data_IF_217465425565
#
_entry.id   IF_217465425565
#
_cell.length_a   1.000
_cell.length_b   1.000
_cell.length_c   1.000
_cell.angle_alpha   90.00
_cell.angle_beta   90.00
_cell.angle_gamma   90.00
#
_symmetry.space_group_name_H-M   'P 1'
#
loop_
_entity.id
_entity.type
_entity.pdbx_description
1 polymer ?
#
# COMPACT_ATOMS: atom_id res chain seq x y z
N UNK A 1 -16.32 -0.38 -26.98
CA UNK A 1 -17.35 -0.12 -26.04
C UNK A 1 -16.70 0.01 -24.46
N UNK A 2 -16.01 0.54 -23.92
CA UNK A 2 -15.27 0.59 -22.58
C UNK A 2 -16.21 1.05 -21.74
N UNK A 3 -16.77 0.05 -20.84
CA UNK A 3 -17.89 0.16 -19.95
C UNK A 3 -17.85 1.71 -18.40
N UNK A 4 -18.29 2.59 -18.98
CA UNK A 4 -18.24 3.91 -17.90
C UNK A 4 -18.72 3.08 -16.63
N UNK A 5 -17.93 2.24 -15.69
CA UNK A 5 -18.36 2.05 -14.48
C UNK A 5 -17.44 3.15 -13.22
N UNK A 6 -17.82 4.41 -13.60
CA UNK A 6 -18.08 5.69 -13.02
C UNK A 6 -18.74 5.27 -11.48
N UNK A 7 -18.75 3.74 -11.14
CA UNK A 7 -19.08 3.71 -9.69
C UNK A 7 -18.90 4.18 -8.87
N UNK A 8 -19.48 5.31 -7.73
CA UNK A 8 -18.65 6.44 -7.06
C UNK A 8 -18.93 5.03 -5.59
N UNK A 9 -18.04 4.44 -5.25
CA UNK A 9 -17.79 3.50 -4.65
C UNK A 9 -17.49 4.68 -3.26
N UNK A 10 -18.20 3.90 -2.45
CA UNK A 10 -18.64 4.77 -1.23
C UNK A 10 -16.66 4.91 -0.53
N UNK A 11 -16.27 5.84 0.14
CA UNK A 11 -15.26 6.33 0.58
C UNK A 11 -15.44 5.65 2.15
N UNK A 12 -13.83 4.51 2.51
CA UNK A 12 -13.56 4.11 3.47
C UNK A 12 -13.23 4.77 4.69
N UNK A 13 -13.99 4.85 5.75
CA UNK A 13 -13.61 6.17 6.73
C UNK A 13 -12.58 5.60 7.24
N UNK A 14 -12.48 4.45 7.86
CA UNK A 14 -11.21 3.97 8.45
C UNK A 14 -9.99 3.72 7.67
N UNK A 15 -9.61 4.06 6.76
CA UNK A 15 -8.76 3.80 5.49
C UNK A 15 -7.90 5.33 5.34
N UNK A 16 -6.59 5.24 5.73
CA UNK A 16 -6.17 6.03 5.77
C UNK A 16 -4.98 5.76 4.06
N UNK A 17 -4.27 6.38 3.47
CA UNK A 17 -3.78 6.00 2.08
C UNK A 17 -2.11 7.04 2.63
N UNK A 18 -1.14 6.24 2.48
CA UNK A 18 -0.07 7.43 2.05
C UNK A 18 1.05 6.77 1.63
N UNK A 19 1.15 8.11 0.28
CA UNK A 19 2.25 7.28 -0.77
C UNK A 19 3.28 8.17 -0.72
N UNK A 20 4.41 8.55 -1.18
CA UNK A 20 5.88 8.79 -1.89
C UNK A 20 6.74 8.68 -2.30
N UNK A 21 7.88 8.99 -2.36
CA UNK A 21 8.52 9.27 -3.11
C UNK A 21 9.70 7.77 -2.36
N UNK A 22 11.12 7.66 -2.40
CA UNK A 22 11.96 6.59 -1.93
C UNK A 22 12.46 7.85 -1.03
N UNK A 23 12.88 7.56 0.76
CA UNK A 23 13.23 8.78 1.57
C UNK A 23 12.51 10.20 1.69
N UNK A 24 11.30 9.65 1.34
CA UNK A 24 10.02 11.31 1.40
C UNK A 24 9.77 11.34 3.01
N UNK A 25 10.24 9.97 3.77
CA UNK A 25 9.75 10.20 5.24
C UNK A 25 8.37 9.46 5.46
N UNK A 26 7.99 9.32 4.72
CA UNK A 26 6.35 8.22 4.75
C UNK A 26 6.32 7.05 5.59
N UNK A 27 7.04 6.22 5.71
CA UNK A 27 7.33 5.60 7.13
C UNK A 27 7.27 5.94 8.37
N UNK A 28 8.38 6.85 8.78
CA UNK A 28 8.19 8.18 9.79
C UNK A 28 6.58 8.44 10.32
N UNK A 29 5.98 9.05 9.17
CA UNK A 29 4.97 9.30 9.59
C UNK A 29 3.85 8.61 9.59
N UNK A 30 3.98 7.79 9.21
CA UNK A 30 2.64 6.69 9.07
C UNK A 30 2.89 5.67 10.79
N UNK A 31 3.95 6.10 11.07
CA UNK A 31 4.45 5.39 12.62
C UNK A 31 3.88 6.42 13.58
N UNK A 32 4.48 7.42 13.52
CA UNK A 32 3.58 8.74 14.23
C UNK A 32 2.34 8.81 14.10
N UNK A 33 1.53 8.29 12.94
CA UNK A 33 -0.20 8.69 12.73
C UNK A 33 -0.26 7.32 13.62
N UNK A 34 -0.14 6.12 13.63
CA UNK A 34 -0.22 5.21 14.17
C UNK A 34 0.00 5.22 15.42
N UNK A 35 0.86 5.14 16.20
CA UNK A 35 1.59 5.54 17.82
C UNK A 35 0.49 6.74 18.04
N UNK A 36 0.04 7.91 17.52
CA UNK A 36 -0.75 8.86 17.86
C UNK A 36 -2.56 8.76 17.70
N UNK A 37 -2.49 7.53 16.97
CA UNK A 37 -4.09 6.81 17.56
C UNK A 37 -4.34 5.98 18.16
N UNK A 38 -5.29 6.12 19.29
CA UNK A 38 -6.00 5.46 20.67
C UNK A 38 -6.23 3.93 20.14
N UNK A 39 -5.62 3.33 20.91
CA UNK A 39 -5.55 1.63 20.35
C UNK A 39 -4.79 0.99 20.43
N UNK A 40 -4.68 -0.63 20.54
CA UNK A 40 -3.62 -1.46 19.99
C UNK A 40 -3.12 -1.12 18.63
N UNK A 41 -1.77 -1.29 18.23
CA UNK A 41 -1.32 -1.32 17.16
C UNK A 41 -0.96 -2.42 16.16
N UNK A 42 -0.69 -2.90 15.39
CA UNK A 42 -0.51 -3.87 14.68
C UNK A 42 0.34 -3.56 13.09
N UNK A 43 1.00 -3.79 13.54
CA UNK A 43 2.04 -3.71 12.19
C UNK A 43 2.44 -4.94 11.22
N UNK A 44 1.87 -4.66 9.59
CA UNK A 44 1.74 -5.85 8.30
C UNK A 44 3.07 -5.22 7.96
N UNK A 45 4.27 -6.54 8.18
CA UNK A 45 4.99 -6.46 7.32
C UNK A 45 5.08 -6.73 5.93
N UNK A 46 5.56 -6.56 4.73
CA UNK A 46 4.93 -7.17 3.26
C UNK A 46 6.89 -7.40 2.55
N UNK A 47 7.64 -6.97 3.68
CA UNK A 47 9.04 -7.42 3.40
C UNK A 47 9.61 -8.65 3.14
N UNK A 48 10.04 -9.46 2.15
CA UNK A 48 10.88 -10.22 2.56
C UNK A 48 12.12 -10.06 2.53
N UNK A 49 13.24 -11.19 3.30
CA UNK A 49 14.91 -10.65 3.49
C UNK A 49 15.28 -11.28 1.91
N UNK A 50 15.20 -10.66 0.93
CA UNK A 50 15.92 -10.99 -0.38
C UNK A 50 17.39 -10.76 -0.19
N UNK A 51 18.02 -10.01 0.10
CA UNK A 51 19.75 -9.66 0.27
C UNK A 51 19.87 -8.67 1.55
N UNK A 52 21.31 -9.24 1.65
CA UNK A 52 21.91 -8.06 2.62
C UNK A 52 21.27 -6.57 3.25
N UNK A 53 21.11 -6.21 2.04
CA UNK A 53 21.06 -4.64 2.24
C UNK A 53 19.20 -4.37 2.79
N UNK A 54 18.42 -5.67 1.86
CA UNK A 54 16.96 -5.51 2.54
C UNK A 54 16.83 -6.20 4.08
N UNK A 55 17.84 -6.79 4.06
CA UNK A 55 17.98 -7.50 5.70
C UNK A 55 17.96 -6.21 6.70
N UNK A 56 19.57 -5.49 6.56
CA UNK A 56 19.71 -4.48 6.77
C UNK A 56 18.37 -3.07 6.99
N UNK A 57 17.22 -3.19 6.32
CA UNK A 57 16.65 -1.94 6.20
C UNK A 57 15.48 -2.86 7.03
N UNK A 58 15.27 -3.89 7.57
CA UNK A 58 14.03 -4.61 7.58
C UNK A 58 14.58 -4.59 9.00
N UNK A 59 16.04 -4.89 9.68
CA UNK A 59 16.66 -4.72 11.10
C UNK A 59 16.15 -3.37 11.37
N UNK A 60 16.53 -2.39 10.82
CA UNK A 60 16.43 -1.15 11.06
C UNK A 60 14.78 -0.68 10.91
N UNK A 61 13.85 -0.73 10.28
CA UNK A 61 12.49 -0.59 10.67
C UNK A 61 11.81 -1.27 11.59
N UNK A 62 12.26 -2.74 11.99
CA UNK A 62 12.18 -3.24 13.25
C UNK A 62 12.60 -2.48 14.46
N UNK A 63 13.39 -1.92 14.43
CA UNK A 63 14.15 -1.17 15.30
C UNK A 63 13.52 0.20 15.49
N UNK A 64 12.67 1.20 14.90
CA UNK A 64 11.82 2.22 14.45
C UNK A 64 10.79 1.71 15.77
N UNK A 65 10.32 0.41 15.65
CA UNK A 65 9.08 0.35 15.69
C UNK A 65 8.95 -0.15 17.70
N UNK A 66 7.71 0.93 18.30
CA UNK A 66 7.43 0.35 19.84
C UNK A 66 7.56 -1.25 19.65
N UNK A 67 7.81 -1.98 20.97
CA UNK A 67 8.41 -3.27 21.18
C UNK A 67 6.61 -3.82 21.50
N UNK A 68 5.84 -3.25 22.19
CA UNK A 68 4.62 -3.55 22.20
C UNK A 68 3.56 -3.88 21.18
N UNK A 69 4.14 -3.21 20.01
CA UNK A 69 3.15 -3.72 18.61
C UNK A 69 2.87 -4.83 18.38
N UNK A 70 2.16 -5.24 18.08
CA UNK A 70 1.61 -6.90 17.16
C UNK A 70 2.73 -6.60 15.39
N UNK A 71 2.71 -7.80 15.34
CA UNK A 71 3.70 -7.60 14.18
C UNK A 71 3.38 -8.98 13.13
N UNK A 72 3.02 -8.58 12.36
CA UNK A 72 2.50 -10.15 11.00
C UNK A 72 3.13 -9.63 9.87
N UNK A 73 4.11 -10.56 9.69
CA UNK A 73 4.66 -10.88 8.05
C UNK A 73 4.37 -11.80 7.11
N UNK A 74 3.68 -11.28 6.49
CA UNK A 74 2.25 -11.72 5.44
C UNK A 74 3.23 -10.45 3.67
N UNK A 75 3.74 -11.59 2.91
CA UNK A 75 4.40 -10.64 2.13
C UNK A 75 3.55 -10.52 0.65
N UNK A 76 2.29 -11.48 1.01
CA UNK A 76 1.46 -11.96 -0.53
C UNK A 76 -0.39 -11.89 -0.24
N UNK A 77 -0.56 -12.13 1.20
CA UNK A 77 -1.79 -11.81 1.17
C UNK A 77 -1.96 -11.12 2.10
N UNK A 78 -2.76 -10.04 1.56
CA UNK A 78 -2.79 -8.58 2.29
C UNK A 78 -4.63 -8.57 2.86
N UNK A 79 -5.17 -9.00 2.32
CA UNK A 79 -6.83 -9.25 2.84
C UNK A 79 -6.63 -9.77 4.27
N UNK A 80 -6.19 -11.09 4.10
CA UNK A 80 -5.82 -11.95 5.03
C UNK A 80 -5.01 -11.59 6.26
N UNK A 81 -3.66 -11.02 5.89
CA UNK A 81 -3.10 -10.28 7.40
C UNK A 81 -4.00 -8.99 7.93
N UNK A 82 -4.40 -7.96 7.35
CA UNK A 82 -5.14 -6.98 7.69
C UNK A 82 -6.82 -7.74 8.00
N UNK A 83 -7.26 -8.57 7.99
CA UNK A 83 -8.61 -9.23 8.40
C UNK A 83 -8.00 -9.79 9.87
N UNK A 84 -6.66 -10.78 10.13
CA UNK A 84 -6.51 -11.37 11.46
C UNK A 84 -5.78 -10.18 12.17
N UNK A 85 -4.89 -8.97 11.81
CA UNK A 85 -4.85 -8.60 12.57
C UNK A 85 -5.57 -7.50 13.39
N UNK A 86 -6.72 -7.70 12.51
CA UNK A 86 -8.16 -6.59 12.95
C UNK A 86 -8.39 -7.39 13.96
N UNK A 87 -8.24 -8.97 14.65
CA UNK A 87 -9.02 -9.59 15.52
C UNK A 87 -8.19 -8.86 16.88
N UNK A 88 -7.12 -8.70 16.24
CA UNK A 88 -5.98 -8.26 18.36
C UNK A 88 -5.40 -6.60 18.07
N UNK A 89 -5.89 -5.69 17.14
CA UNK A 89 -5.41 -4.39 17.69
C UNK A 89 -6.69 -3.30 16.55
N UNK A 90 -6.27 -2.55 16.88
CA UNK A 90 -7.71 -1.15 16.54
C UNK A 90 -6.71 -0.72 15.24
N UNK A 91 -5.81 -0.03 15.05
CA UNK A 91 -4.78 0.33 14.05
C UNK A 91 -4.10 -0.76 13.78
N UNK A 92 -4.31 -0.76 12.31
CA UNK A 92 -3.28 -1.68 11.71
C UNK A 92 -2.74 -0.81 10.42
N UNK A 93 -1.65 -0.93 10.68
CA UNK A 93 -0.03 -0.48 9.70
C UNK A 93 0.26 -1.22 8.79
N UNK A 94 0.08 -1.18 7.13
CA UNK A 94 0.31 -2.32 6.56
C UNK A 94 2.14 -0.97 5.78
N UNK A 95 2.49 -2.09 5.59
CA UNK A 95 3.69 -0.65 5.02
C UNK A 95 5.09 -1.84 4.44
N UNK A 96 4.98 -2.19 2.91
CA UNK A 96 4.56 -1.23 2.16
C UNK A 96 3.79 -2.23 1.06
N UNK A 97 3.00 -1.69 -0.04
CA UNK A 97 2.40 -2.13 -1.44
C UNK A 97 3.52 -2.36 -2.34
N UNK A 98 4.70 -1.77 -2.36
CA UNK A 98 5.57 -1.36 -2.99
C UNK A 98 6.66 -2.67 -2.82
N UNK A 99 6.71 -3.67 -1.63
CA UNK A 99 7.36 -5.06 -1.73
C UNK A 99 6.10 -5.84 -1.73
N UNK A 100 5.06 -5.81 -1.30
CA UNK A 100 3.93 -6.37 -1.75
C UNK A 100 3.89 -6.92 -3.26
N UNK A 101 3.43 -6.06 -4.10
CA UNK A 101 3.96 -6.25 -5.31
C UNK A 101 5.16 -6.51 -6.22
N UNK A 102 6.16 -6.40 -5.49
CA UNK A 102 7.31 -7.14 -6.10
C UNK A 102 7.28 -8.31 -5.68
N UNK A 103 6.90 -8.63 -4.36
CA UNK A 103 6.83 -10.40 -3.55
C UNK A 103 5.59 -10.86 -4.79
N UNK A 104 4.97 -10.27 -5.31
CA UNK A 104 3.90 -11.18 -5.94
C UNK A 104 4.13 -11.37 -7.61
N UNK A 105 5.12 -10.08 -8.29
CA UNK A 105 5.61 -10.45 -9.24
C UNK A 105 6.94 -11.63 -9.32
N UNK A 106 7.75 -11.89 -8.45
CA UNK A 106 8.62 -12.76 -8.30
C UNK A 106 8.13 -13.99 -8.00
N UNK A 107 6.76 -14.06 -7.13
CA UNK A 107 6.32 -15.65 -7.16
C UNK A 107 5.42 -15.87 -8.73
N UNK A 108 5.41 -15.08 -9.63
CA UNK A 108 4.58 -15.57 -10.64
C UNK A 108 6.23 -15.55 -11.55
N UNK A 109 7.20 -15.24 -11.75
CA UNK A 109 8.40 -15.80 -12.33
C UNK A 109 8.39 -17.18 -12.87
N UNK A 110 7.52 -17.10 -14.33
CA UNK A 110 7.59 -18.23 -14.98
C UNK A 110 9.18 -18.16 -15.70
N UNK A 111 9.64 -19.49 -15.98
CA UNK A 111 11.07 -19.55 -16.55
C UNK A 111 11.14 -18.93 -18.40
N UNK A 112 10.03 -18.35 -18.96
CA UNK A 112 9.74 -17.63 -19.74
C UNK A 112 9.75 -16.08 -20.18
N UNK A 113 10.73 -15.89 -21.39
CA UNK A 113 11.90 -14.60 -21.77
C UNK A 113 11.28 -13.32 -21.54
N UNK A 114 12.36 -12.51 -20.94
CA UNK A 114 12.28 -10.82 -20.84
C UNK A 114 11.65 -9.81 -21.18
N UNK A 115 10.43 -10.36 -21.95
CA UNK A 115 10.27 -9.11 -23.13
C UNK A 115 8.64 -9.66 -22.99
N UNK A 116 7.81 -10.67 -22.32
CA UNK A 116 6.36 -10.32 -22.17
C UNK A 116 5.80 -9.07 -21.50
N UNK A 117 4.84 -8.50 -22.11
CA UNK A 117 4.12 -7.78 -21.79
C UNK A 117 2.98 -8.05 -20.32
N UNK A 118 2.62 -7.24 -19.73
CA UNK A 118 1.79 -7.45 -18.84
C UNK A 118 0.82 -8.41 -18.86
N UNK A 119 0.85 -10.29 -18.21
CA UNK A 119 -0.47 -10.56 -18.89
C UNK A 119 -1.65 -10.19 -17.90
N UNK A 120 -3.07 -10.10 -18.54
CA UNK A 120 -4.00 -10.22 -18.04
C UNK A 120 -4.35 -10.44 -16.73
N UNK A 121 -3.84 -11.39 -16.49
CA UNK A 121 -4.15 -12.62 -15.30
C UNK A 121 -3.45 -11.71 -14.45
N UNK A 122 -2.24 -11.85 -14.25
CA UNK A 122 -1.06 -11.38 -13.40
C UNK A 122 -2.44 -9.48 -12.90
N UNK A 123 -2.11 -8.84 -13.69
CA UNK A 123 -3.11 -7.50 -13.33
C UNK A 123 -4.15 -7.80 -13.11
N UNK A 124 -5.10 -9.17 -13.07
CA UNK A 124 -6.49 -9.14 -12.37
C UNK A 124 -5.97 -9.72 -11.28
N UNK A 125 -5.47 -10.92 -10.69
CA UNK A 125 -4.59 -10.97 -9.74
C UNK A 125 -4.72 -9.56 -8.47
N UNK A 126 -3.31 -9.02 -9.14
CA UNK A 126 -2.93 -7.84 -8.52
C UNK A 126 -4.17 -6.62 -7.82
N UNK A 127 -4.92 -6.47 -9.12
CA UNK A 127 -6.37 -6.03 -8.80
C UNK A 127 -7.24 -6.40 -7.53
N UNK A 128 -7.21 -7.97 -8.12
CA UNK A 128 -8.29 -9.05 -7.14
C UNK A 128 -8.19 -8.62 -5.69
N UNK A 129 -7.13 -8.67 -5.28
CA UNK A 129 -6.32 -8.84 -3.75
C UNK A 129 -6.10 -7.52 -3.53
N UNK A 130 -6.61 -6.17 -3.93
CA UNK A 130 -6.78 -4.97 -3.63
C UNK A 130 -8.42 -5.00 -3.31
N UNK A 131 -9.19 -4.82 -4.24
CA UNK A 131 -10.17 -4.76 -4.01
C UNK A 131 -10.66 -6.10 -2.94
N UNK A 132 -10.54 -7.34 -2.16
CA UNK A 132 -10.29 -7.68 -1.30
C UNK A 132 -10.08 -7.21 0.13
N UNK A 133 -8.89 -6.58 -0.09
CA UNK A 133 -8.37 -5.56 0.72
C UNK A 133 -9.50 -4.51 1.12
N UNK A 134 -9.89 -3.85 0.08
CA UNK A 134 -10.76 -2.68 0.56
C UNK A 134 -12.08 -3.27 1.20
N UNK A 135 -12.63 -4.24 0.66
CA UNK A 135 -13.61 -5.08 1.54
C UNK A 135 -13.66 -5.34 2.47
N UNK A 136 -12.29 -6.00 3.10
CA UNK A 136 -11.89 -5.86 4.80
C UNK A 136 -11.75 -4.53 5.01
N UNK A 137 -11.15 -3.53 4.72
CA UNK A 137 -11.17 -2.26 5.22
C UNK A 137 -12.60 -1.64 5.39
N UNK A 138 -13.26 -1.70 4.55
CA UNK A 138 -14.85 -1.77 5.06
C UNK A 138 -15.50 -2.43 5.87
N UNK A 139 -14.97 -3.65 6.21
CA UNK A 139 -15.95 -4.52 7.18
C UNK A 139 -15.42 -4.23 8.68
N UNK A 140 -13.99 -3.39 8.87
CA UNK A 140 -13.52 -2.45 9.94
C UNK A 140 -14.74 -1.75 10.70
N UNK A 141 -14.33 -1.97 12.30
CA UNK A 141 -15.36 -1.36 13.04
C UNK A 141 -14.96 -0.03 13.09
N UNK A 142 -16.22 0.51 13.44
CA UNK A 142 -16.01 2.19 13.61
C UNK A 142 -14.68 2.73 14.16
N UNK A 143 -14.29 2.14 15.16
CA UNK A 143 -13.07 2.58 16.27
C UNK A 143 -11.46 1.46 15.34
N UNK A 144 -11.97 0.93 14.40
CA UNK A 144 -10.77 0.84 13.86
C UNK A 144 -9.72 1.15 12.97
N UNK A 145 -8.76 1.17 12.46
CA UNK A 145 -7.78 2.32 11.26
C UNK A 145 -6.76 1.60 10.49
N UNK A 146 -6.77 1.63 9.48
CA UNK A 146 -5.88 0.89 8.75
C UNK A 146 -5.33 2.31 7.87
N UNK A 147 -4.15 2.33 8.16
CA UNK A 147 -3.12 2.64 7.65
C UNK A 147 -2.18 1.93 6.03
N UNK A 148 -2.33 2.68 5.06
CA UNK A 148 -1.51 1.92 4.20
C UNK A 148 -0.46 2.39 3.44
N UNK A 149 0.88 2.39 3.67
CA UNK A 149 1.89 2.85 3.14
C UNK A 149 2.22 2.08 1.66
N UNK A 150 2.54 3.63 0.37
CA UNK A 150 2.81 3.00 -0.75
C UNK A 150 3.81 4.16 -1.59
N UNK A 151 4.69 3.44 -2.43
CA UNK A 151 5.43 4.53 -2.73
C UNK A 151 4.94 5.00 -4.54
N UNK A 152 5.34 6.03 -4.68
CA UNK A 152 5.27 7.02 -5.95
C UNK A 152 6.29 6.61 -6.76
N UNK A 153 6.46 6.31 -8.08
CA UNK A 153 7.03 5.47 -9.02
C UNK A 153 6.76 5.77 -10.16
N UNK A 154 5.70 6.46 -10.76
CA UNK A 154 5.64 6.71 -11.84
C UNK A 154 6.07 8.42 -12.29
N UNK A 155 6.49 9.05 -11.21
CA UNK A 155 7.12 10.84 -11.49
C UNK A 155 8.34 10.76 -11.91
N UNK A 156 8.90 9.58 -12.66
CA UNK A 156 10.39 9.03 -13.40
C UNK A 156 10.48 8.87 -14.85
N UNK A 157 11.21 8.44 -15.19
CA UNK A 157 11.55 8.04 -16.80
C UNK A 157 10.84 6.84 -16.53
N UNK A 158 10.38 6.19 -18.02
CA UNK A 158 10.09 4.97 -18.27
C UNK A 158 10.98 3.71 -18.10
N UNK A 159 10.74 2.95 -16.91
CA UNK A 159 12.29 2.05 -16.78
C UNK A 159 12.04 1.18 -18.34
N UNK A 160 13.73 0.95 -18.40
CA UNK A 160 14.29 0.32 -19.45
C UNK A 160 13.59 -1.34 -19.44
N UNK A 161 13.34 -1.84 -18.04
CA UNK A 161 13.09 -3.76 -18.13
C UNK A 161 11.45 -3.54 -18.78
N UNK A 162 11.06 -4.56 -19.34
CA UNK A 162 9.52 -4.45 -19.37
C UNK A 162 9.04 -4.96 -18.03
N UNK A 163 9.43 -5.76 -16.86
CA UNK A 163 9.22 -5.88 -15.51
C UNK A 163 8.86 -4.33 -15.23
N UNK A 164 10.23 -3.72 -15.25
CA UNK A 164 9.96 -2.25 -14.72
C UNK A 164 9.12 -1.23 -14.84
N UNK A 165 8.18 -1.74 -16.11
CA UNK A 165 7.43 -0.63 -17.13
C UNK A 165 5.89 -1.22 -15.88
N UNK A 166 5.83 -2.92 -16.42
CA UNK A 166 4.83 -3.80 -15.84
C UNK A 166 4.02 -3.54 -14.10
N UNK A 167 5.82 -3.26 -13.65
CA UNK A 167 5.45 -2.82 -11.65
C UNK A 167 5.08 -1.60 -11.82
N UNK A 168 5.65 -0.28 -12.73
CA UNK A 168 4.91 0.84 -12.53
C UNK A 168 4.04 1.05 -12.85
N UNK A 169 3.05 0.44 -13.93
CA UNK A 169 2.12 0.98 -14.25
C UNK A 169 0.85 -0.11 -13.26
N UNK A 170 1.00 -1.13 -12.92
CA UNK A 170 0.63 -1.78 -12.09
C UNK A 170 0.65 -0.69 -10.58
N UNK A 171 1.70 -0.46 -9.91
CA UNK A 171 1.52 0.05 -8.31
C UNK A 171 0.93 1.46 -8.55
N UNK A 172 1.05 2.40 -10.07
CA UNK A 172 0.22 2.87 -9.94
C UNK A 172 -1.25 3.05 -10.00
N UNK A 173 -1.81 2.15 -11.05
CA UNK A 173 -3.06 1.10 -10.92
C UNK A 173 -2.99 0.95 -9.38
N UNK A 174 -2.94 0.37 -8.27
CA UNK A 174 -3.28 0.48 -7.21
C UNK A 174 -3.28 1.56 -6.20
N UNK A 175 -2.25 2.31 -6.50
CA UNK A 175 -2.63 3.46 -5.58
C UNK A 175 -3.32 4.28 -5.75
N UNK A 176 -4.12 4.32 -7.18
CA UNK A 176 -5.56 5.29 -7.87
C UNK A 176 -6.29 4.50 -7.28
N UNK A 177 -6.49 3.18 -6.68
CA UNK A 177 -7.49 2.38 -6.50
C UNK A 177 -7.78 3.05 -4.41
N UNK A 178 -6.79 2.50 -3.86
CA UNK A 178 -6.36 3.20 -2.40
C UNK A 178 -6.96 4.32 -2.51
N UNK A 179 -6.07 5.28 -3.07
CA UNK A 179 -6.38 6.88 -3.28
C UNK A 179 -7.67 6.88 -3.12
N UNK A 180 -8.61 6.86 -4.25
CA UNK A 180 -9.80 6.93 -4.52
C UNK A 180 -11.15 6.35 -3.10
N UNK A 181 -10.69 5.05 -3.04
CA UNK A 181 -11.15 4.33 -1.61
C UNK A 181 -10.86 5.25 -0.08
N UNK A 182 -9.97 5.69 -0.09
CA UNK A 182 -9.49 6.12 1.73
C UNK A 182 -10.00 7.69 1.89
N UNK A 183 -10.67 7.70 2.73
CA UNK A 183 -11.13 8.57 3.47
C UNK A 183 -10.14 10.01 3.11
N UNK A 184 -8.94 9.63 3.63
CA UNK A 184 -7.79 10.01 3.64
C UNK A 184 -6.19 9.92 2.87
N UNK A 185 -5.66 10.86 2.26
CA UNK A 185 -4.50 10.04 1.26
C UNK A 185 -3.56 11.37 1.45
N UNK A 186 -2.86 11.23 2.16
CA UNK A 186 -1.26 12.13 1.40
C UNK A 186 -0.15 11.67 0.93
N UNK A 187 0.26 12.68 -0.04
CA UNK A 187 1.81 12.72 -0.38
C UNK A 187 3.00 13.24 0.50
N UNK A 188 3.80 12.40 0.74
CA UNK A 188 4.79 13.11 1.42
C UNK A 188 5.89 13.20 0.26
N UNK A 189 6.16 14.47 0.64
CA UNK A 189 7.70 15.24 0.17
C UNK A 189 8.28 16.05 0.73
N UNK A 190 9.91 15.51 0.95
CA UNK A 190 10.75 15.79 1.79
C UNK A 190 10.44 15.88 3.22
N UNK A 191 9.53 14.48 4.03
CA UNK A 191 9.09 14.90 5.43
C UNK A 191 7.74 15.73 5.36
N UNK A 192 7.38 16.67 4.50
CA UNK A 192 5.89 17.18 4.67
C UNK A 192 5.16 16.47 4.03
N UNK A 193 3.39 16.28 5.02
CA UNK A 193 2.60 15.92 4.11
C UNK A 193 1.77 16.75 3.64
N UNK A 194 1.07 16.66 2.39
CA UNK A 194 0.45 17.01 1.54
C UNK A 194 -0.84 16.38 1.55
N UNK A 195 -1.83 16.87 1.86
CA UNK A 195 -3.43 15.99 1.77
C UNK A 195 -4.10 16.00 0.75
N UNK A 196 -4.14 15.41 -0.07
CA UNK A 196 -4.60 15.16 -1.47
C UNK A 196 -6.07 15.26 -1.30
N UNK A 197 -6.76 14.66 -0.44
CA UNK A 197 -8.30 14.74 -0.51
C UNK A 197 -8.27 16.25 -0.44
N UNK A 198 -8.04 17.13 0.54
CA UNK A 198 -8.14 18.64 0.99
C UNK A 198 -8.16 19.38 -0.41
N UNK A 199 -6.74 18.99 -1.04
CA UNK A 199 -6.16 19.46 -1.85
C UNK A 199 -7.29 19.42 -3.32
N UNK A 200 -8.05 18.22 -3.26
CA UNK A 200 -9.07 17.89 -4.28
C UNK A 200 -10.47 18.33 -4.13
N UNK A 201 -10.63 18.26 -2.64
CA UNK A 201 -12.18 19.31 -2.45
C UNK A 201 -12.35 20.84 -2.41
N UNK A 202 -10.52 21.41 -2.54
CA UNK A 202 -10.62 22.92 -2.92
C UNK A 202 -10.40 22.86 -4.17
N UNK A 203 -9.74 22.44 -5.41
CA UNK A 203 -10.00 22.06 -6.41
C UNK A 203 -10.95 22.23 -7.41
N UNK A 204 -10.81 22.58 -8.80
CA UNK A 204 -12.07 22.58 -9.83
C UNK A 204 -11.98 20.88 -9.76
N UNK A 205 -13.51 20.71 -8.98
CA UNK A 205 -13.84 18.84 -9.33
C UNK A 205 -13.07 18.50 -10.44
N UNK A 206 -12.52 17.44 -10.75
CA UNK A 206 -12.35 16.70 -11.72
C UNK A 206 -13.77 15.73 -12.16
#
# INVERSE_FOLDING_TARGET
MIAETSQNQPVIEQLTFILGGARSGKSRFALRLAAATRGRVAFIATATAGDQEMAERIRRHRAERPADWYTFEEPLRLAWAVQHAAQVADVLLLDCLTLWLSNLLQAHEQPEPEIAPLSPELEQRVIGEIEQLLQVARALQSHQRLIVVSNEVGLGLVPLSPLGRSYRDLLGLVNQRLAQAAARAYLLVAGLPLDLKRLQADGPGL
#
